data_IF_688276527434
#
_entry.id   IF_688276527434
#
_cell.length_a   1.000
_cell.length_b   1.000
_cell.length_c   1.000
_cell.angle_alpha   90.00
_cell.angle_beta   90.00
_cell.angle_gamma   90.00
#
_symmetry.space_group_name_H-M   'P 1'
#
loop_
_entity.id
_entity.type
_entity.pdbx_description
1 polymer ?
#
# COMPACT_ATOMS: atom_id res chain seq x y z
N UNK A 1 27.78 -27.16 -4.32
CA UNK A 1 27.35 -26.30 -2.68
C UNK A 1 27.77 -25.27 -2.30
N UNK A 2 27.02 -24.90 -1.56
CA UNK A 2 26.54 -23.72 -0.47
C UNK A 2 28.30 -22.48 -0.37
N UNK A 3 27.34 -20.86 -0.78
CA UNK A 3 26.31 -20.63 -0.54
C UNK A 3 27.39 -19.38 0.77
N UNK A 4 27.17 -18.42 0.55
CA UNK A 4 27.24 -16.91 1.49
C UNK A 4 27.05 -15.52 0.67
N UNK A 5 26.02 -15.04 0.30
CA UNK A 5 26.84 -13.59 -0.16
C UNK A 5 26.39 -12.47 1.06
N UNK A 6 27.35 -12.48 1.23
CA UNK A 6 27.80 -11.03 2.31
C UNK A 6 27.13 -9.80 1.89
N UNK A 7 25.97 -9.36 2.20
CA UNK A 7 25.32 -8.19 2.24
C UNK A 7 25.15 -7.69 3.47
N UNK A 8 25.92 -7.78 4.69
CA UNK A 8 25.82 -7.12 5.62
C UNK A 8 26.26 -5.45 5.48
N UNK A 9 25.41 -4.59 5.00
CA UNK A 9 25.53 -3.54 5.03
C UNK A 9 25.22 -2.92 6.27
N UNK A 10 26.54 -2.72 7.37
CA UNK A 10 26.45 -2.14 8.11
C UNK A 10 26.00 -0.35 8.18
N UNK A 11 24.72 0.27 8.46
CA UNK A 11 24.55 1.40 7.95
C UNK A 11 24.51 1.33 9.39
N UNK A 12 25.05 2.88 9.60
CA UNK A 12 25.48 3.48 11.00
C UNK A 12 24.01 3.72 11.89
N UNK A 13 24.07 3.58 13.23
CA UNK A 13 22.73 3.40 14.13
C UNK A 13 22.34 4.98 13.97
N UNK A 14 23.24 6.34 13.69
CA UNK A 14 22.63 7.29 13.46
C UNK A 14 21.89 7.78 12.43
N UNK A 15 22.35 7.28 11.47
CA UNK A 15 21.41 6.90 10.38
C UNK A 15 20.18 6.72 10.14
N UNK A 16 20.26 4.97 10.82
CA UNK A 16 19.26 4.65 10.94
C UNK A 16 18.12 4.91 11.86
N UNK A 17 18.84 5.78 12.82
CA UNK A 17 17.70 6.85 14.19
C UNK A 17 17.49 7.65 13.20
N UNK A 18 18.00 8.34 12.29
CA UNK A 18 17.62 9.98 11.37
C UNK A 18 16.25 9.59 10.57
N UNK A 19 16.89 8.03 10.15
CA UNK A 19 15.60 7.30 9.07
C UNK A 19 13.92 7.07 10.01
N UNK A 20 14.19 6.28 11.32
CA UNK A 20 13.47 6.16 11.69
C UNK A 20 12.80 7.57 12.17
N UNK A 21 13.40 8.76 12.90
CA UNK A 21 13.07 9.76 12.83
C UNK A 21 12.36 10.23 12.04
N UNK A 22 12.65 10.23 10.83
CA UNK A 22 12.12 10.86 9.39
C UNK A 22 10.31 10.04 9.29
N UNK A 23 10.48 8.83 9.31
CA UNK A 23 9.69 7.76 9.22
C UNK A 23 8.26 8.36 10.39
N UNK A 24 8.56 8.53 11.72
CA UNK A 24 7.90 8.91 12.77
C UNK A 24 7.42 10.61 12.99
N UNK A 25 7.89 11.36 11.37
CA UNK A 25 7.24 12.56 11.47
C UNK A 25 6.98 12.57 10.33
N UNK A 26 7.22 11.72 8.83
CA UNK A 26 6.29 11.47 7.83
C UNK A 26 4.81 10.97 8.25
N UNK A 27 4.65 10.03 9.55
CA UNK A 27 3.56 9.38 10.27
C UNK A 27 3.03 10.21 11.24
N UNK A 28 2.63 11.30 11.16
CA UNK A 28 2.10 12.44 12.30
C UNK A 28 1.86 11.54 13.54
N UNK A 29 2.37 11.97 14.54
CA UNK A 29 2.07 10.59 15.36
C UNK A 29 0.88 10.83 16.27
N UNK A 30 -0.05 11.84 16.09
CA UNK A 30 -1.69 11.62 16.00
C UNK A 30 -2.57 10.39 15.29
N UNK A 31 -1.45 9.79 14.09
CA UNK A 31 -2.73 8.80 13.32
C UNK A 31 -1.52 7.61 13.51
N UNK A 32 -0.59 7.31 14.43
CA UNK A 32 -0.55 5.95 14.56
C UNK A 32 -1.10 4.82 15.12
N UNK A 33 -1.98 5.34 15.97
CA UNK A 33 -3.34 4.57 16.33
C UNK A 33 -4.23 3.99 15.28
N UNK A 34 -4.44 5.27 14.27
CA UNK A 34 -5.42 4.57 12.89
C UNK A 34 -4.68 3.41 12.00
N UNK A 35 -3.33 3.72 11.98
CA UNK A 35 -2.76 2.87 11.08
C UNK A 35 -2.30 1.18 11.45
N UNK A 36 -1.64 1.39 12.73
CA UNK A 36 -1.97 -0.04 13.47
C UNK A 36 -3.13 -0.69 13.68
N UNK A 37 -4.45 0.09 13.73
CA UNK A 37 -5.56 -0.19 13.41
C UNK A 37 -6.32 -1.11 12.31
N UNK A 38 -5.25 -0.35 11.11
CA UNK A 38 -5.54 -0.81 10.02
C UNK A 38 -4.71 -2.32 10.21
N UNK A 39 -3.43 -1.88 10.04
CA UNK A 39 -2.80 -3.23 9.94
C UNK A 39 -3.05 -4.31 11.11
N UNK A 40 -3.68 -4.56 12.22
CA UNK A 40 -4.51 -5.43 13.01
C UNK A 40 -5.72 -5.60 12.26
N UNK A 41 -6.53 -4.78 11.56
CA UNK A 41 -7.47 -5.55 10.77
C UNK A 41 -7.24 -6.51 9.37
N UNK A 42 -5.96 -6.02 8.88
CA UNK A 42 -5.51 -6.78 7.66
C UNK A 42 -4.93 -8.35 8.19
N UNK A 43 -4.68 -8.07 9.78
CA UNK A 43 -3.86 -9.74 9.78
C UNK A 43 -5.05 -10.31 10.69
N UNK A 44 -6.58 -9.85 11.06
CA UNK A 44 -7.48 -10.02 11.27
C UNK A 44 -7.77 -11.27 9.96
N UNK A 45 -7.83 -10.09 9.10
CA UNK A 45 -8.34 -11.00 7.75
C UNK A 45 -7.28 -12.51 7.38
N UNK A 46 -5.96 -12.18 7.52
CA UNK A 46 -5.29 -13.06 6.92
C UNK A 46 -5.36 -13.96 7.63
N UNK A 47 -5.97 -14.02 9.18
CA UNK A 47 -5.61 -14.94 9.94
C UNK A 47 -7.11 -15.88 9.52
N UNK A 48 -8.50 -14.93 9.17
CA UNK A 48 -9.54 -15.92 8.54
C UNK A 48 -9.26 -16.37 7.65
N UNK A 49 -8.67 -16.09 6.77
CA UNK A 49 -7.83 -16.97 5.55
C UNK A 49 -7.04 -17.59 5.47
N UNK A 50 -6.40 -17.96 6.65
CA UNK A 50 -5.06 -18.83 6.82
C UNK A 50 -4.03 -18.89 5.78
N UNK A 51 -3.89 -17.37 5.14
CA UNK A 51 -2.75 -17.04 4.44
C UNK A 51 -1.68 -17.01 5.62
N UNK A 52 -0.43 -17.26 5.05
CA UNK A 52 0.99 -17.11 5.36
C UNK A 52 1.52 -15.98 4.52
N UNK A 53 1.79 -16.17 3.18
CA UNK A 53 2.63 -16.06 2.10
C UNK A 53 1.80 -14.44 2.33
N UNK A 54 2.74 -13.38 2.00
CA UNK A 54 2.67 -11.65 1.86
C UNK A 54 3.01 -11.45 0.41
N UNK A 55 1.61 -12.16 -0.90
CA UNK A 55 1.88 -11.90 -1.98
C UNK A 55 1.32 -10.61 -2.40
N UNK A 56 1.31 -10.71 -3.90
CA UNK A 56 0.55 -9.76 -4.88
C UNK A 56 -0.91 -10.25 -4.82
N UNK A 57 -1.18 -11.40 -4.85
CA UNK A 57 -2.39 -12.04 -5.42
C UNK A 57 -3.29 -11.70 -4.22
N UNK A 58 -2.47 -12.05 -2.39
CA UNK A 58 -2.87 -11.51 -1.53
C UNK A 58 -3.61 -10.28 -1.01
N UNK A 59 -3.26 -9.42 -1.27
CA UNK A 59 -3.18 -7.91 -1.42
C UNK A 59 -4.55 -7.34 -2.16
N UNK A 60 -4.65 -7.97 -3.55
CA UNK A 60 -5.55 -8.00 -4.47
C UNK A 60 -6.59 -8.36 -3.92
N UNK A 61 -6.53 -9.87 -3.69
CA UNK A 61 -7.74 -10.29 -3.48
C UNK A 61 -8.68 -9.35 -1.96
N UNK A 62 -7.67 -8.78 -1.00
CA UNK A 62 -8.72 -8.25 0.24
C UNK A 62 -8.37 -6.58 -0.13
N UNK A 63 -8.03 -6.27 -1.32
CA UNK A 63 -8.34 -5.20 -1.80
C UNK A 63 -9.52 -5.23 -2.67
N UNK A 64 -10.01 -6.14 -3.14
CA UNK A 64 -11.18 -6.84 -3.82
C UNK A 64 -12.32 -6.78 -3.10
N UNK A 65 -12.17 -7.79 -2.02
CA UNK A 65 -13.23 -7.43 -0.62
C UNK A 65 -13.49 -6.39 -0.42
N UNK A 66 -12.40 -5.56 0.02
CA UNK A 66 -12.91 -3.91 0.77
C UNK A 66 -13.17 -3.49 -0.74
N UNK A 67 -13.08 -3.25 -1.51
CA UNK A 67 -14.10 -2.37 -2.56
C UNK A 67 -15.17 -2.51 -2.85
N UNK A 68 -15.88 -3.68 -2.44
CA UNK A 68 -17.40 -3.67 -2.36
C UNK A 68 -17.86 -2.96 -1.34
N UNK A 69 -17.02 -2.45 -0.10
CA UNK A 69 -17.72 -1.96 1.11
C UNK A 69 -17.09 -0.48 1.01
N UNK A 70 -16.12 -0.27 0.40
CA UNK A 70 -15.40 1.14 0.99
C UNK A 70 -15.51 1.75 -0.48
N UNK A 71 -15.49 3.37 -0.09
CA UNK A 71 -15.54 4.38 -1.55
C UNK A 71 -14.16 4.17 -1.90
N UNK A 72 -13.62 4.53 -3.38
CA UNK A 72 -12.07 4.11 -3.88
C UNK A 72 -11.19 5.29 -3.26
N UNK A 73 -11.55 5.91 -2.61
CA UNK A 73 -10.63 7.42 -1.86
C UNK A 73 -10.42 6.94 -0.56
N UNK A 74 -11.21 6.32 0.20
CA UNK A 74 -10.67 5.11 1.38
C UNK A 74 -10.06 4.32 1.04
N UNK A 75 -9.79 3.27 0.28
CA UNK A 75 -9.39 2.23 0.01
C UNK A 75 -8.11 2.92 -0.74
N UNK A 76 -7.66 4.00 -1.63
CA UNK A 76 -6.33 4.38 -1.41
C UNK A 76 -5.67 4.72 -0.04
N UNK A 77 -6.78 5.45 0.70
CA UNK A 77 -6.12 5.72 2.34
C UNK A 77 -6.06 4.34 3.12
N UNK A 78 -6.46 3.45 2.83
CA UNK A 78 -6.35 1.46 3.11
C UNK A 78 -4.70 1.41 2.83
N UNK A 79 -5.17 1.64 1.51
CA UNK A 79 -3.86 1.12 1.11
C UNK A 79 -2.15 1.90 1.42
N UNK A 80 -2.39 3.68 1.31
CA UNK A 80 -0.96 4.05 1.65
C UNK A 80 -0.63 3.94 3.41
N UNK A 81 -2.06 3.22 4.16
CA UNK A 81 -1.65 3.04 5.35
C UNK A 81 -0.78 1.59 5.62
N UNK A 82 -1.05 0.61 5.02
CA UNK A 82 -0.86 -0.57 5.10
C UNK A 82 0.53 -0.52 4.23
N UNK A 83 0.62 0.50 2.89
CA UNK A 83 2.17 0.34 2.43
C UNK A 83 2.98 0.80 3.38
N UNK A 84 2.76 2.04 4.73
CA UNK A 84 3.64 2.31 5.26
C UNK A 84 3.86 1.58 6.54
N UNK A 85 2.83 1.08 7.00
CA UNK A 85 3.16 -0.43 8.22
C UNK A 85 4.09 -1.53 7.55
N UNK A 86 3.64 -1.73 6.49
CA UNK A 86 4.58 -3.21 5.67
C UNK A 86 5.80 -2.68 5.10
N UNK A 87 6.00 -1.54 5.26
CA UNK A 87 7.58 -1.02 4.94
C UNK A 87 7.91 -0.76 6.02
N UNK A 88 7.64 -0.68 7.05
CA UNK A 88 8.32 -0.38 8.49
C UNK A 88 8.68 -1.72 9.36
N UNK A 89 7.88 -2.87 9.18
CA UNK A 89 7.76 -4.27 9.56
C UNK A 89 8.39 -5.05 9.22
N UNK A 90 8.03 -4.99 7.97
CA UNK A 90 8.43 -6.51 6.82
C UNK A 90 9.56 -6.08 5.44
N UNK A 91 10.01 -4.52 5.49
CA UNK A 91 10.63 -3.99 4.83
C UNK A 91 9.76 -4.02 3.26
N UNK A 92 8.58 -4.62 3.38
CA UNK A 92 8.03 -5.08 1.47
C UNK A 92 7.52 -3.77 1.28
N UNK A 93 7.70 -3.61 0.26
CA UNK A 93 7.27 -2.55 -0.84
C UNK A 93 6.46 -2.80 -1.66
N UNK A 94 5.14 -2.51 -0.94
CA UNK A 94 3.76 -2.93 -1.80
C UNK A 94 3.74 -2.14 -3.08
N UNK A 95 4.84 -0.83 -2.95
CA UNK A 95 4.26 -0.35 -4.37
C UNK A 95 4.92 -0.75 -5.90
N UNK A 96 5.60 -1.74 -5.34
CA UNK A 96 6.17 -2.87 -6.88
C UNK A 96 5.25 -3.57 -6.98
N UNK A 97 3.50 -3.44 -6.31
CA UNK A 97 2.81 -4.67 -7.25
C UNK A 97 1.74 -3.58 -8.26
N UNK A 98 2.47 -3.55 -9.47
CA UNK A 98 1.84 -3.24 -10.45
C UNK A 98 0.22 -3.80 -10.62
N UNK A 99 -0.13 -4.65 -10.19
CA UNK A 99 -1.77 -5.30 -10.30
C UNK A 99 -2.76 -4.63 -9.53
N UNK A 100 -1.93 -4.76 -7.97
CA UNK A 100 -2.99 -4.23 -6.96
C UNK A 100 -3.03 -2.36 -7.39
N UNK A 101 -1.96 -2.08 -7.52
CA UNK A 101 -2.11 -0.32 -8.04
C UNK A 101 -3.05 0.05 -9.14
N UNK A 102 -2.91 -0.82 -10.31
CA UNK A 102 -3.94 -1.13 -11.27
C UNK A 102 -5.24 -1.36 -11.30
N UNK A 103 -5.73 -2.23 -10.20
CA UNK A 103 -6.71 -2.17 -10.19
C UNK A 103 -7.09 -1.15 -9.09
N UNK A 104 -6.70 -0.63 -7.89
CA UNK A 104 -6.97 0.49 -7.39
C UNK A 104 -7.20 1.79 -8.13
N UNK A 105 -6.32 1.97 -9.14
CA UNK A 105 -6.55 3.27 -9.85
C UNK A 105 -7.99 3.00 -10.68
N UNK A 106 -7.87 1.81 -11.29
CA UNK A 106 -9.05 1.32 -12.59
C UNK A 106 -10.97 1.83 -11.81
N UNK A 107 -10.55 1.61 -10.31
CA UNK A 107 -10.96 1.92 -8.89
C UNK A 107 -11.48 3.12 -8.67
N UNK A 108 -10.88 3.84 -8.89
CA UNK A 108 -10.83 5.28 -8.86
C UNK A 108 -11.02 6.60 -9.78
N UNK A 109 -10.30 5.75 -10.76
CA UNK A 109 -10.96 6.34 -12.21
C UNK A 109 -12.48 6.42 -13.05
N UNK A 110 -13.43 6.20 -12.11
CA UNK A 110 -15.22 6.28 -12.03
C UNK A 110 -15.46 7.64 -13.18
N UNK A 111 -14.50 8.58 -13.30
CA UNK A 111 -14.84 9.82 -13.48
C UNK A 111 -14.37 9.36 -15.21
N UNK A 112 -14.81 9.01 -16.01
CA UNK A 112 -14.75 8.73 -17.53
C UNK A 112 -14.81 10.01 -18.43
N UNK A 113 -13.93 11.28 -17.79
CA UNK A 113 -14.32 12.47 -19.04
C UNK A 113 -15.07 12.24 -20.27
N UNK A 114 -16.46 12.59 -20.61
CA UNK A 114 -17.46 12.54 -21.47
C UNK A 114 -16.84 12.96 -22.53
N UNK A 115 -16.29 12.36 -23.38
CA UNK A 115 -15.77 12.81 -24.49
C UNK A 115 -17.11 14.09 -25.89
N UNK A 116 -17.25 14.91 -25.20
CA UNK A 116 -18.38 15.63 -25.70
C UNK A 116 -17.21 16.06 -27.40
N UNK A 117 -17.44 14.94 -28.25
CA UNK A 117 -17.32 15.44 -29.76
C UNK A 117 -17.84 16.84 -29.80
N UNK A 118 -17.32 18.13 -30.04
CA UNK A 118 -17.86 18.99 -30.51
C UNK A 118 -17.47 19.11 -32.13
N UNK A 119 -17.94 18.44 -32.82
CA UNK A 119 -17.36 18.74 -34.42
C UNK A 119 -17.85 19.65 -34.50
N UNK A 120 -16.28 20.18 -35.78
CA UNK A 120 -16.35 20.94 -37.29
C UNK A 120 -16.49 22.36 -36.65
N UNK A 121 -15.36 23.04 -37.42
CA UNK A 121 -15.07 23.94 -38.46
C UNK A 121 -16.35 24.75 -38.78
N UNK A 122 -15.65 26.22 -38.49
CA UNK A 122 -16.38 27.58 -39.12
C UNK A 122 -15.39 28.56 -38.46
N UNK A 123 -14.80 29.35 -39.16
CA UNK A 123 -14.77 29.98 -40.75
C UNK A 123 -12.92 30.68 -41.18
#
# INVERSE_FOLDING_TARGET
MNTSENTGEDVPFDLSKAAAAATEELLPSKSKERYEKQFQIFEDWRRLKNVTSLTEDVFLAYFAEKSSSYKASSLWSTYSMLKAVLLLKENLDISKFCKVTAYLKRKSTGYQPKNRNVCLGTR
#
